data_IF_336233126074
#
_entry.id   IF_336233126074
#
_cell.length_a   1.000
_cell.length_b   1.000
_cell.length_c   1.000
_cell.angle_alpha   90.00
_cell.angle_beta   90.00
_cell.angle_gamma   90.00
#
_symmetry.space_group_name_H-M   'P 1'
#
loop_
_entity.id
_entity.type
_entity.pdbx_description
1 polymer ?
#
# COMPACT_ATOMS: atom_id res chain seq x y z
N UNK A 1 7.43 6.38 -4.30
CA UNK A 1 8.56 6.27 -2.36
C UNK A 1 8.67 4.97 -2.05
N UNK A 2 8.20 4.13 -1.23
CA UNK A 2 7.97 3.50 0.02
C UNK A 2 8.67 1.99 -0.80
N UNK A 3 8.88 1.52 -2.27
CA UNK A 3 10.12 0.47 -3.32
C UNK A 3 11.11 1.63 -3.15
N UNK A 4 11.49 2.91 -2.58
CA UNK A 4 13.09 3.66 -2.50
C UNK A 4 13.18 3.71 -1.35
N UNK A 5 12.70 3.20 -0.33
CA UNK A 5 13.20 3.49 1.12
C UNK A 5 14.52 2.55 1.19
N UNK A 6 15.97 3.41 1.46
CA UNK A 6 16.74 2.87 1.88
C UNK A 6 17.09 1.75 2.65
N UNK A 7 16.44 1.80 3.64
CA UNK A 7 16.64 0.04 4.51
C UNK A 7 15.25 -0.95 3.80
N UNK A 8 14.92 -0.67 2.96
CA UNK A 8 14.53 -1.67 2.01
C UNK A 8 15.42 -2.48 1.71
N UNK A 9 16.69 -2.40 1.00
CA UNK A 9 17.33 -3.42 0.65
C UNK A 9 18.02 -4.43 2.19
N UNK A 10 17.87 -3.71 3.28
CA UNK A 10 18.31 -4.39 4.57
C UNK A 10 16.84 -5.51 4.35
N UNK A 11 16.13 -5.12 4.62
CA UNK A 11 14.68 -6.07 4.35
C UNK A 11 14.89 -7.27 3.31
N UNK A 12 15.31 -6.83 2.07
CA UNK A 12 15.03 -7.84 1.05
C UNK A 12 16.29 -8.72 1.58
N UNK A 13 17.60 -8.48 2.07
CA UNK A 13 18.39 -9.07 2.23
C UNK A 13 18.08 -9.83 3.48
N UNK A 14 17.36 -9.44 4.32
CA UNK A 14 17.11 -10.60 5.51
C UNK A 14 15.81 -11.61 5.77
N UNK A 15 14.84 -11.23 4.56
CA UNK A 15 13.86 -11.69 3.83
C UNK A 15 14.33 -12.64 2.47
N UNK A 16 15.63 -12.34 2.55
CA UNK A 16 16.21 -14.02 1.38
C UNK A 16 16.46 -14.84 2.38
N UNK A 17 16.80 -15.17 3.58
CA UNK A 17 17.51 -15.74 4.28
C UNK A 17 16.18 -16.96 5.01
N UNK A 18 14.90 -16.34 4.70
CA UNK A 18 14.26 -17.14 5.08
C UNK A 18 13.84 -18.54 4.04
N UNK A 19 13.94 -19.42 4.60
CA UNK A 19 14.02 -20.72 3.32
C UNK A 19 12.70 -20.85 3.28
N UNK A 20 11.18 -21.01 3.78
CA UNK A 20 10.56 -20.91 3.74
C UNK A 20 9.41 -19.58 4.32
N UNK A 21 8.52 -19.05 3.36
CA UNK A 21 7.47 -18.18 4.20
C UNK A 21 6.66 -19.23 4.63
N UNK A 22 5.92 -18.92 5.57
CA UNK A 22 4.88 -19.74 6.34
C UNK A 22 3.77 -18.61 6.36
N UNK A 23 4.20 -17.53 6.02
CA UNK A 23 2.79 -16.26 6.41
C UNK A 23 3.37 -15.29 5.93
N UNK A 24 2.92 -14.28 5.65
CA UNK A 24 3.01 -12.87 5.20
C UNK A 24 2.14 -11.81 6.09
N UNK A 25 2.50 -10.55 6.34
CA UNK A 25 1.23 -9.40 6.68
C UNK A 25 1.80 -8.15 6.19
N UNK A 26 0.45 -7.40 5.46
CA UNK A 26 0.84 -6.03 5.00
C UNK A 26 -0.10 -4.80 5.88
N UNK A 27 0.19 -4.25 6.16
CA UNK A 27 -0.54 -3.27 7.20
C UNK A 27 -0.17 -1.83 6.85
N UNK A 28 -1.64 -1.33 6.42
CA UNK A 28 -2.14 0.13 6.17
C UNK A 28 -3.21 0.73 7.17
N UNK A 29 -2.95 1.23 8.47
CA UNK A 29 -4.26 1.76 9.33
C UNK A 29 -3.01 3.00 9.57
N UNK A 30 -4.09 4.01 9.16
CA UNK A 30 -3.53 5.21 9.37
C UNK A 30 -4.25 6.08 10.01
N UNK A 31 -4.24 7.29 10.53
CA UNK A 31 -4.55 8.25 11.31
C UNK A 31 -4.37 9.54 10.25
N UNK A 32 -5.45 10.62 10.74
CA UNK A 32 -5.44 12.13 10.36
C UNK A 32 -4.35 12.40 10.35
N UNK A 33 -3.76 12.58 8.26
CA UNK A 33 -2.33 13.39 8.14
C UNK A 33 -2.15 14.53 8.49
N UNK A 34 -3.11 15.35 8.54
CA UNK A 34 -2.98 16.67 9.49
C UNK A 34 -2.53 16.97 10.38
N UNK A 35 -2.73 16.03 11.58
CA UNK A 35 -1.90 16.02 12.77
C UNK A 35 -0.30 15.99 12.52
N UNK A 36 0.34 14.76 11.52
CA UNK A 36 1.90 15.17 11.31
C UNK A 36 2.07 16.60 10.32
N UNK A 37 1.21 16.98 9.76
CA UNK A 37 1.50 17.98 8.78
C UNK A 37 1.48 18.88 9.79
N UNK A 38 0.69 19.36 10.68
CA UNK A 38 0.83 20.61 11.22
C UNK A 38 2.28 20.66 12.13
N UNK A 39 2.86 19.73 12.53
CA UNK A 39 3.86 19.60 13.33
C UNK A 39 5.06 19.08 12.30
N UNK A 40 4.96 19.64 11.03
CA UNK A 40 5.88 18.79 10.05
C UNK A 40 7.51 19.68 9.82
N UNK A 41 7.15 21.17 10.51
CA UNK A 41 7.99 21.77 10.36
C UNK A 41 8.12 22.89 8.96
N UNK A 42 7.14 22.08 8.26
CA UNK A 42 7.24 23.10 6.85
C UNK A 42 6.04 23.65 6.55
N UNK A 43 5.65 24.48 7.10
CA UNK A 43 4.65 25.63 7.27
C UNK A 43 3.36 25.34 5.58
N UNK A 44 2.84 24.67 5.67
CA UNK A 44 2.41 24.33 4.28
C UNK A 44 1.58 24.91 4.01
N UNK A 45 1.44 25.82 3.01
CA UNK A 45 0.45 26.74 2.78
C UNK A 45 -0.34 26.29 1.57
N UNK A 46 -1.87 26.51 2.12
CA UNK A 46 -3.00 25.73 1.02
C UNK A 46 -3.09 27.30 -0.11
N UNK A 47 -3.25 27.23 -1.59
CA UNK A 47 -3.68 27.70 -2.75
C UNK A 47 -5.24 27.47 -2.90
N UNK A 48 -5.65 28.51 -3.07
CA UNK A 48 -7.03 28.14 -3.57
C UNK A 48 -7.66 29.02 -4.90
N UNK A 49 -6.97 29.78 -4.95
CA UNK A 49 -7.07 30.94 -6.12
C UNK A 49 -6.31 30.61 -7.72
N UNK A 50 -5.33 29.71 -7.32
CA UNK A 50 -4.55 29.33 -8.26
C UNK A 50 -4.95 28.41 -9.09
N UNK A 51 -5.72 27.04 -8.83
CA UNK A 51 -6.19 26.37 -9.52
C UNK A 51 -7.76 26.33 -10.57
N UNK A 52 -7.73 26.80 -11.85
CA UNK A 52 -8.90 27.37 -12.64
C UNK A 52 -10.15 26.21 -12.51
N UNK A 53 -11.22 26.57 -12.51
CA UNK A 53 -12.30 25.88 -12.25
C UNK A 53 -12.86 24.79 -12.84
N UNK A 54 -12.18 25.20 -14.31
CA UNK A 54 -12.34 23.75 -15.47
C UNK A 54 -11.35 22.89 -15.28
N UNK A 55 -10.67 22.72 -14.37
CA UNK A 55 -9.67 21.61 -14.04
C UNK A 55 -10.28 21.16 -12.74
N UNK A 56 -11.23 21.57 -11.73
CA UNK A 56 -12.11 21.10 -10.95
C UNK A 56 -12.96 20.27 -11.71
N UNK A 57 -13.36 20.58 -12.68
CA UNK A 57 -14.52 19.78 -13.66
C UNK A 57 -13.50 18.29 -14.24
N UNK A 58 -12.49 19.00 -14.78
CA UNK A 58 -12.21 17.72 -15.99
C UNK A 58 -11.67 17.38 -15.03
N UNK A 59 -10.94 16.45 -13.67
CA UNK A 59 -10.74 15.61 -12.54
C UNK A 59 -12.00 15.30 -12.11
N UNK A 60 -13.00 15.87 -11.83
CA UNK A 60 -14.51 15.10 -11.55
C UNK A 60 -14.97 14.20 -13.02
N UNK A 61 -14.89 14.29 -14.33
CA UNK A 61 -14.97 14.15 -15.52
C UNK A 61 -14.13 12.77 -15.77
N UNK A 62 -12.94 12.65 -15.60
CA UNK A 62 -12.06 11.93 -15.59
C UNK A 62 -12.03 10.94 -14.64
N UNK A 63 -12.18 11.16 -13.33
CA UNK A 63 -12.56 10.17 -12.22
C UNK A 63 -13.70 9.30 -12.32
N UNK A 64 -15.12 9.95 -12.78
CA UNK A 64 -15.98 8.85 -13.29
C UNK A 64 -15.58 8.11 -14.46
N UNK A 65 -14.83 8.77 -15.75
CA UNK A 65 -14.83 7.72 -16.64
C UNK A 65 -13.47 6.25 -16.15
N UNK A 66 -12.92 6.64 -15.27
CA UNK A 66 -11.75 5.87 -14.41
C UNK A 66 -12.61 4.88 -13.67
N UNK A 67 -13.66 5.29 -13.06
CA UNK A 67 -14.41 4.29 -12.44
C UNK A 67 -15.48 3.45 -12.72
N UNK A 68 -15.96 4.01 -14.23
CA UNK A 68 -16.93 3.17 -15.13
C UNK A 68 -15.84 1.79 -15.59
N UNK A 69 -14.25 2.18 -15.86
CA UNK A 69 -13.69 1.53 -16.87
C UNK A 69 -13.21 0.04 -15.73
N UNK A 70 -12.89 0.95 -14.60
CA UNK A 70 -12.29 -0.10 -13.22
C UNK A 70 -13.50 -1.25 -13.26
N UNK A 71 -14.60 -0.73 -13.10
CA UNK A 71 -16.00 -1.78 -12.61
C UNK A 71 -16.85 -2.18 -13.75
N UNK A 72 -16.16 -1.66 -15.06
CA UNK A 72 -17.44 -2.04 -15.94
C UNK A 72 -18.03 -2.26 -16.04
N UNK A 73 -19.40 -0.69 -15.01
CA UNK A 73 -20.19 -0.15 -14.81
C UNK A 73 -20.77 1.34 -15.08
N UNK A 74 -21.64 1.50 -15.45
CA UNK A 74 -21.71 2.65 -16.06
C UNK A 74 -21.77 3.67 -14.07
N UNK A 75 -21.18 5.24 -14.67
CA UNK A 75 -21.32 6.12 -13.26
C UNK A 75 -21.84 6.00 -12.20
N UNK A 76 -22.94 6.33 -13.28
CA UNK A 76 -24.70 6.46 -12.56
C UNK A 76 -25.13 5.49 -11.51
N UNK A 77 -24.61 4.16 -11.69
CA UNK A 77 -25.16 2.82 -11.70
C UNK A 77 -23.97 1.92 -10.11
N UNK A 78 -23.39 3.03 -9.42
CA UNK A 78 -21.62 2.81 -9.19
C UNK A 78 -22.07 3.26 -7.56
N UNK A 79 -22.56 2.23 -6.80
CA UNK A 79 -22.72 2.53 -4.96
C UNK A 79 -21.75 3.13 -4.62
N UNK A 80 -21.59 3.94 -3.86
CA UNK A 80 -20.55 5.14 -2.66
C UNK A 80 -19.40 3.77 -2.54
N UNK A 81 -20.01 2.83 -2.06
CA UNK A 81 -19.00 1.66 -1.33
C UNK A 81 -17.84 1.06 -2.83
N UNK A 82 -18.30 1.48 -3.96
CA UNK A 82 -17.58 0.99 -5.02
C UNK A 82 -16.50 1.73 -5.12
N UNK A 83 -16.93 3.22 -5.05
CA UNK A 83 -16.08 4.10 -5.73
C UNK A 83 -14.89 4.38 -4.57
N UNK A 84 -15.77 4.42 -3.08
CA UNK A 84 -14.72 4.52 -1.96
C UNK A 84 -13.78 3.45 -2.18
N UNK A 85 -13.92 2.15 -2.28
CA UNK A 85 -12.70 0.88 -2.50
C UNK A 85 -11.92 1.06 -3.12
N UNK A 86 -12.08 1.64 -5.14
CA UNK A 86 -11.26 1.94 -5.70
C UNK A 86 -10.50 3.33 -5.37
N UNK A 87 -11.00 4.06 -4.70
CA UNK A 87 -10.40 5.26 -4.59
C UNK A 87 -9.47 5.17 -3.51
N UNK A 88 -9.63 3.78 -2.52
CA UNK A 88 -8.47 3.63 -1.57
C UNK A 88 -7.37 2.85 -1.66
N UNK A 89 -8.02 2.12 -2.70
CA UNK A 89 -6.78 0.93 -3.71
C UNK A 89 -5.67 1.84 -4.49
N UNK A 90 -6.62 2.81 -4.92
CA UNK A 90 -5.16 4.29 -5.64
C UNK A 90 -4.76 4.80 -4.73
N UNK A 91 -5.12 5.52 -3.54
CA UNK A 91 -4.98 6.05 -2.37
C UNK A 91 -3.69 5.50 -1.49
N UNK A 92 -4.54 5.04 -1.23
CA UNK A 92 -3.62 4.29 0.25
C UNK A 92 -3.03 3.16 0.08
N UNK A 93 -3.83 2.00 -0.87
CA UNK A 93 -3.63 0.90 -1.14
C UNK A 93 -2.23 0.58 -1.32
N UNK A 94 -2.08 1.49 -2.75
CA UNK A 94 -1.21 1.40 -3.51
C UNK A 94 0.39 1.42 -3.20
N UNK A 95 0.64 1.85 -2.26
CA UNK A 95 1.77 2.16 -1.24
C UNK A 95 2.14 0.93 -0.64
N UNK A 96 1.26 0.08 0.12
CA UNK A 96 1.80 -1.21 0.48
C UNK A 96 1.76 -2.69 -0.26
N UNK A 97 0.53 -2.37 -1.00
CA UNK A 97 0.39 -3.48 -2.06
C UNK A 97 1.55 -3.50 -3.17
N UNK A 98 1.59 -2.33 -3.71
CA UNK A 98 2.99 -2.92 -4.70
C UNK A 98 4.90 -2.86 -3.77
N UNK A 99 4.79 -2.54 -2.48
CA UNK A 99 5.95 -2.75 -1.78
C UNK A 99 5.47 -4.74 -1.73
N UNK A 100 4.29 -5.20 -1.12
CA UNK A 100 4.02 -6.74 -1.14
C UNK A 100 4.49 -6.92 -2.40
N UNK A 101 4.44 -6.66 -3.16
CA UNK A 101 3.97 -7.25 -5.14
C UNK A 101 6.19 -7.44 -5.39
N UNK A 102 6.58 -6.39 -4.75
CA UNK A 102 8.10 -6.61 -4.92
C UNK A 102 8.68 -7.32 -3.76
N UNK A 103 8.13 -7.45 -2.09
CA UNK A 103 9.02 -8.12 -1.82
C UNK A 103 8.58 -9.58 -1.58
N UNK A 104 7.44 -10.04 -2.04
CA UNK A 104 6.99 -11.38 -2.40
C UNK A 104 6.85 -11.80 -3.64
N UNK A 105 7.46 -10.79 -4.21
CA UNK A 105 7.99 -11.19 -5.62
C UNK A 105 7.33 -11.29 -7.07
N UNK A 106 6.09 -11.16 -6.63
CA UNK A 106 4.92 -11.04 -8.15
C UNK A 106 3.99 -10.93 -7.25
N UNK A 107 2.75 -10.90 -8.05
CA UNK A 107 1.24 -11.11 -8.15
C UNK A 107 1.34 -12.00 -7.05
N UNK A 108 0.10 -12.49 -6.83
CA UNK A 108 -0.52 -13.18 -5.74
C UNK A 108 -0.74 -14.49 -6.86
N UNK A 109 -1.03 -15.56 -6.19
CA UNK A 109 -1.62 -17.02 -7.65
C UNK A 109 -3.20 -16.44 -7.29
N UNK A 110 -3.59 -15.99 -6.46
CA UNK A 110 -5.24 -15.92 -6.19
C UNK A 110 -5.30 -14.54 -5.17
N UNK A 111 -6.21 -14.27 -4.88
CA UNK A 111 -7.33 -13.36 -3.88
C UNK A 111 -8.06 -14.85 -3.32
N UNK A 112 -7.53 -15.11 -2.17
CA UNK A 112 -8.70 -15.92 -1.73
C UNK A 112 -10.41 -15.72 -0.73
N UNK A 113 -9.92 -13.92 0.24
CA UNK A 113 -10.75 -12.95 0.43
C UNK A 113 -10.61 -12.10 0.06
N UNK A 114 -11.88 -11.12 0.43
CA UNK A 114 -11.85 -9.68 0.13
C UNK A 114 -12.97 -8.81 0.99
N UNK A 115 -12.87 -8.73 1.66
CA UNK A 115 -13.74 -8.07 2.85
C UNK A 115 -13.95 -6.26 2.82
N UNK A 116 -15.05 -5.98 3.26
CA UNK A 116 -15.58 -4.23 3.46
C UNK A 116 -16.25 -4.35 4.67
N UNK A 117 -15.44 -3.64 5.48
CA UNK A 117 -16.37 -3.18 6.73
C UNK A 117 -16.13 -1.42 7.13
N UNK A 118 -17.09 -1.05 6.52
CA UNK A 118 -17.00 0.43 6.72
C UNK A 118 -15.38 1.21 6.57
N UNK A 119 -15.40 0.90 5.08
CA UNK A 119 -14.04 1.47 4.72
C UNK A 119 -12.61 0.85 5.48
N UNK A 120 -13.03 -0.46 6.02
CA UNK A 120 -11.72 -1.47 6.75
C UNK A 120 -12.00 -2.78 5.77
N UNK A 121 -10.91 -2.74 5.66
CA UNK A 121 -10.87 -3.66 4.17
C UNK A 121 -9.51 -4.71 4.90
N UNK A 122 -10.17 -6.15 4.64
CA UNK A 122 -9.05 -7.15 4.75
C UNK A 122 -9.08 -7.87 3.52
N UNK A 123 -7.80 -8.19 2.96
CA UNK A 123 -7.94 -8.83 1.84
C UNK A 123 -6.73 -10.20 2.00
N UNK A 124 -7.25 -11.33 1.77
CA UNK A 124 -6.74 -12.71 2.05
C UNK A 124 -6.12 -13.04 0.52
N UNK A 125 -4.31 -13.60 0.35
CA UNK A 125 -3.91 -14.01 -0.63
C UNK A 125 -3.01 -14.88 -0.74
N UNK A 126 -3.08 -15.75 -2.03
CA UNK A 126 -2.67 -16.79 -2.10
C UNK A 126 -1.08 -17.04 -2.60
N UNK A 127 -0.08 -17.34 -2.16
CA UNK A 127 1.00 -17.26 -2.59
C UNK A 127 2.23 -18.56 -2.58
N UNK A 128 2.76 -18.69 -3.31
CA UNK A 128 3.65 -19.90 -3.99
C UNK A 128 5.15 -19.10 -3.39
N UNK A 129 5.44 -20.84 -2.69
CA UNK A 129 7.14 -20.11 -1.77
C UNK A 129 8.02 -20.23 -3.44
N UNK A 130 9.16 -19.39 -3.54
CA UNK A 130 10.03 -19.46 -4.65
C UNK A 130 11.20 -20.39 -4.64
N UNK A 131 11.26 -20.46 -3.44
CA UNK A 131 12.39 -22.10 -3.12
C UNK A 131 11.42 -23.61 -2.99
N UNK A 132 10.42 -23.30 -2.77
CA UNK A 132 9.46 -24.90 -2.59
C UNK A 132 8.09 -24.32 -3.41
N UNK A 133 8.31 -24.62 -4.44
CA UNK A 133 7.09 -24.39 -5.51
C UNK A 133 5.70 -25.08 -5.10
N UNK A 134 6.27 -26.61 -3.88
CA UNK A 134 4.96 -27.25 -3.61
C UNK A 134 4.36 -26.25 -2.46
N UNK A 135 5.24 -25.52 -1.93
CA UNK A 135 4.59 -25.07 -0.55
C UNK A 135 3.96 -23.45 -0.59
N UNK A 136 2.71 -23.54 -0.11
CA UNK A 136 1.56 -21.99 -0.96
C UNK A 136 1.73 -21.70 1.09
N UNK A 137 1.85 -20.30 0.93
CA UNK A 137 1.64 -19.29 1.69
C UNK A 137 0.08 -18.40 1.80
N UNK A 138 -0.09 -17.79 2.87
CA UNK A 138 -0.96 -16.64 2.60
C UNK A 138 -0.38 -15.42 3.19
N UNK A 139 -0.40 -14.26 2.27
CA UNK A 139 -0.39 -12.91 2.88
C UNK A 139 -1.99 -12.30 2.72
N UNK A 140 -1.81 -11.50 4.19
CA UNK A 140 -2.68 -10.77 4.56
C UNK A 140 -2.69 -9.25 4.21
N UNK A 141 -3.64 -8.25 3.91
CA UNK A 141 -3.72 -7.37 3.48
C UNK A 141 -4.42 -6.82 4.60
N UNK A 142 -4.18 -5.80 5.56
CA UNK A 142 -5.11 -4.88 6.38
C UNK A 142 -5.14 -3.03 5.75
N UNK A 143 -6.44 -2.78 5.97
CA UNK A 143 -6.44 -1.16 5.79
C UNK A 143 -7.24 -0.89 6.48
N UNK A 144 -7.30 0.93 6.86
CA UNK A 144 -8.24 1.38 7.72
C UNK A 144 -8.05 2.83 7.68
N UNK A 145 -8.42 3.70 7.94
CA UNK A 145 -8.18 5.27 8.31
C UNK A 145 -9.38 5.43 9.03
N UNK A 146 -8.68 5.95 10.43
CA UNK A 146 -9.05 6.18 11.77
C UNK A 146 -8.81 7.44 12.14
N UNK A 147 -8.99 8.04 13.51
CA UNK A 147 -9.08 8.96 14.35
C UNK A 147 -8.05 9.06 14.90
N UNK A 148 -7.42 8.06 15.34
CA UNK A 148 -6.17 8.45 16.05
C UNK A 148 -4.90 8.80 15.90
N UNK A 149 -4.03 9.03 15.56
CA UNK A 149 -3.35 9.82 14.75
C UNK A 149 -2.19 8.80 14.99
N UNK A 150 -1.76 8.20 14.24
CA UNK A 150 -0.53 6.70 14.25
C UNK A 150 -0.28 6.82 12.40
N UNK A 151 0.55 6.07 12.87
CA UNK A 151 0.71 5.44 11.04
C UNK A 151 1.49 3.90 11.45
N UNK A 152 0.33 3.20 11.22
CA UNK A 152 0.89 1.69 11.23
C UNK A 152 0.89 1.30 9.91
N UNK A 153 1.92 1.28 9.13
CA UNK A 153 2.49 0.67 7.98
C UNK A 153 3.98 -0.07 8.05
N UNK A 154 3.76 -1.36 7.63
CA UNK A 154 4.24 -2.41 7.77
C UNK A 154 4.40 -3.14 6.30
N UNK A 155 5.52 -4.26 6.32
CA UNK A 155 5.12 -5.54 5.64
C UNK A 155 6.10 -6.42 6.80
N UNK A 156 5.47 -7.70 7.15
CA UNK A 156 5.90 -8.99 8.09
C UNK A 156 6.10 -9.78 7.04
N UNK A 157 7.42 -10.57 7.21
CA UNK A 157 7.66 -12.14 6.49
C UNK A 157 7.79 -12.77 7.75
N UNK A 158 7.07 -14.10 7.49
CA UNK A 158 7.16 -15.23 8.69
C UNK A 158 7.97 -16.20 8.33
N UNK A 159 8.75 -16.79 8.98
CA UNK A 159 9.32 -18.19 8.34
C UNK A 159 9.34 -18.64 9.58
N UNK A 160 10.13 -20.26 9.58
CA UNK A 160 9.74 -21.01 10.63
C UNK A 160 10.70 -20.98 11.99
N UNK A 161 11.78 -20.02 11.29
CA UNK A 161 12.92 -19.54 12.92
C UNK A 161 13.38 -18.09 12.86
N UNK A 162 12.24 -17.74 11.42
CA UNK A 162 12.56 -16.42 11.45
C UNK A 162 11.57 -15.06 11.08
N UNK A 163 11.26 -13.87 11.73
CA UNK A 163 10.34 -13.10 11.22
C UNK A 163 10.90 -11.82 10.80
N UNK A 164 10.84 -11.25 10.00
CA UNK A 164 11.57 -9.94 9.10
C UNK A 164 10.17 -8.44 8.83
N UNK A 165 10.65 -8.15 9.37
CA UNK A 165 9.54 -6.49 9.42
C UNK A 165 10.11 -5.47 9.00
N UNK A 166 9.73 -4.47 8.02
CA UNK A 166 9.62 -3.55 7.78
C UNK A 166 8.93 -2.70 8.13
N UNK A 167 8.92 -1.47 8.55
CA UNK A 167 8.04 -0.84 8.97
C UNK A 167 8.67 0.95 8.80
N UNK A 168 7.32 1.69 8.06
CA UNK A 168 7.23 2.98 7.52
C UNK A 168 6.37 4.28 8.28
N UNK A 169 7.14 5.17 8.90
CA UNK A 169 6.52 5.97 9.77
C UNK A 169 5.59 6.76 8.86
N UNK A 170 5.32 8.33 9.13
CA UNK A 170 4.61 9.12 8.49
C UNK A 170 5.77 9.65 7.78
N UNK A 171 5.11 9.89 6.14
CA UNK A 171 5.93 10.50 5.15
C UNK A 171 5.95 12.29 5.65
N UNK A 172 5.02 12.81 6.36
CA UNK A 172 5.03 14.15 6.45
C UNK A 172 6.02 14.39 7.79
N UNK A 173 6.98 13.39 8.33
CA UNK A 173 7.33 14.46 9.03
C UNK A 173 8.60 13.91 8.45
N UNK A 174 9.92 14.69 8.41
CA UNK A 174 11.32 14.50 7.82
C UNK A 174 11.97 13.61 8.65
N UNK A 175 12.54 12.84 8.24
CA UNK A 175 13.87 12.46 8.98
C UNK A 175 12.84 11.25 10.08
N UNK A 176 11.79 10.69 9.90
CA UNK A 176 11.57 9.66 10.62
C UNK A 176 12.08 8.78 10.14
N UNK A 177 12.71 7.36 10.58
CA UNK A 177 13.23 6.46 10.35
C UNK A 177 12.83 5.42 9.86
N UNK A 178 12.73 4.49 8.72
CA UNK A 178 12.38 3.30 8.52
C UNK A 178 12.97 2.02 8.60
N UNK A 179 12.61 1.00 9.84
CA UNK A 179 13.51 0.42 10.25
C UNK A 179 12.68 -0.94 9.94
N UNK A 180 13.90 -1.70 9.95
CA UNK A 180 13.59 -2.96 9.49
C UNK A 180 13.92 -4.23 11.31
N UNK A 181 12.83 -4.93 11.46
CA UNK A 181 12.93 -5.54 12.74
C UNK A 181 13.11 -6.88 12.06
N UNK A 182 14.13 -7.88 12.97
CA UNK A 182 14.13 -9.11 13.02
C UNK A 182 14.03 -9.98 14.01
N UNK A 183 13.12 -10.92 14.56
CA UNK A 183 13.28 -11.86 15.16
C UNK A 183 13.78 -13.19 14.91
N UNK A 184 15.07 -13.76 15.48
CA UNK A 184 14.99 -15.09 14.88
C UNK A 184 15.67 -15.81 16.09
N UNK A 185 16.17 -17.14 16.12
CA UNK A 185 16.99 -18.15 16.77
C UNK A 185 18.93 -17.77 16.32
N UNK A 186 19.72 -17.76 17.29
CA UNK A 186 21.06 -17.66 17.07
C UNK A 186 20.89 -19.20 16.99
N UNK A 187 22.87 -19.41 17.01
CA UNK A 187 22.88 -20.69 17.13
C UNK A 187 23.37 -21.51 17.49
N UNK A 188 23.04 -20.74 19.05
CA UNK A 188 22.38 -21.76 20.24
C UNK A 188 20.98 -21.86 20.40
N UNK A 189 20.20 -21.87 19.62
CA UNK A 189 18.90 -21.66 19.66
C UNK A 189 17.96 -20.50 20.80
N UNK A 190 18.89 -19.54 21.10
CA UNK A 190 18.07 -18.85 21.86
C UNK A 190 17.36 -17.42 20.80
N UNK A 191 16.48 -16.45 21.18
CA UNK A 191 15.45 -15.70 20.81
C UNK A 191 16.67 -14.73 21.01
N UNK A 192 16.87 -14.03 19.62
CA UNK A 192 17.68 -13.46 19.22
C UNK A 192 16.62 -11.52 18.67
N UNK A 193 16.68 -10.63 18.76
CA UNK A 193 15.96 -9.36 18.53
C UNK A 193 16.87 -8.66 18.00
N UNK A 194 16.50 -7.88 16.57
CA UNK A 194 17.80 -6.76 16.01
C UNK A 194 16.95 -5.67 15.02
N UNK A 195 17.18 -4.86 15.30
CA UNK A 195 16.69 -3.54 15.00
C UNK A 195 17.67 -2.82 13.82
N UNK A 196 17.18 -2.79 12.37
CA UNK A 196 18.40 -1.79 11.44
C UNK A 196 17.80 -1.10 11.01
N UNK A 197 18.44 0.09 11.05
CA UNK A 197 17.67 1.63 10.29
C UNK A 197 19.14 1.95 9.35
N UNK A 198 19.04 1.93 8.12
CA UNK A 198 19.98 2.19 7.08
C UNK A 198 20.18 3.87 7.27
N UNK A 199 19.75 4.50 7.16
CA UNK A 199 19.04 6.01 6.61
C UNK A 199 18.24 6.42 7.63
N UNK A 200 18.21 7.56 7.58
CA UNK A 200 17.21 8.52 8.09
C UNK A 200 16.81 9.84 6.47
N UNK A 201 17.41 9.52 5.49
CA UNK A 201 16.97 9.56 4.31
C UNK A 201 15.41 9.20 3.88
N UNK A 202 14.70 9.60 3.75
CA UNK A 202 12.96 9.49 3.37
C UNK A 202 12.96 8.83 2.02
N UNK A 203 11.80 7.99 1.96
CA UNK A 203 11.65 7.32 0.63
C UNK A 203 10.97 8.19 -0.46
N UNK A 204 10.99 9.34 -0.65
CA UNK A 204 10.88 10.59 -1.74
C UNK A 204 11.99 10.98 -1.93
N UNK A 205 12.89 11.11 -0.99
CA UNK A 205 14.35 11.85 -1.59
C UNK A 205 15.22 10.65 -2.46
N UNK A 206 15.08 9.82 -1.59
CA UNK A 206 15.60 8.12 -2.70
C UNK A 206 14.92 8.02 -3.80
N UNK A 207 13.60 8.33 -4.04
CA UNK A 207 13.42 7.81 -5.64
C UNK A 207 13.54 9.18 -6.42
N UNK A 208 13.66 10.18 -5.60
CA UNK A 208 14.01 11.40 -6.75
C UNK A 208 15.54 11.55 -7.03
N UNK A 209 16.51 11.18 -6.50
CA UNK A 209 17.59 10.71 -6.21
C UNK A 209 18.13 9.46 -7.33
N UNK A 210 17.04 8.20 -7.33
CA UNK A 210 17.13 7.35 -8.50
C UNK A 210 16.67 8.02 -9.74
N UNK A 211 15.28 8.74 -9.52
CA UNK A 211 15.17 9.57 -11.13
C UNK A 211 16.35 10.40 -11.45
N UNK A 212 17.28 11.04 -10.99
CA UNK A 212 18.13 11.58 -11.92
C UNK A 212 19.27 10.76 -12.31
N UNK A 213 19.08 9.56 -11.32
CA UNK A 213 20.49 8.40 -12.17
C UNK A 213 19.93 7.80 -13.11
N UNK A 214 18.63 7.68 -13.05
CA UNK A 214 17.76 7.57 -14.83
C UNK A 214 17.84 8.45 -15.69
N UNK A 215 18.00 9.50 -15.45
CA UNK A 215 17.59 11.00 -16.63
C UNK A 215 18.89 11.33 -16.89
N UNK A 216 20.15 11.02 -15.97
CA UNK A 216 21.41 11.52 -16.68
C UNK A 216 22.29 10.34 -16.89
N UNK A 217 22.18 9.43 -15.67
CA UNK A 217 22.99 8.10 -16.58
C UNK A 217 22.65 7.13 -17.22
N UNK A 218 21.03 7.14 -17.47
CA UNK A 218 20.54 5.98 -18.47
C UNK A 218 19.90 4.75 -17.15
N UNK A 219 20.43 4.87 -15.79
CA UNK A 219 19.72 3.99 -14.90
C UNK A 219 18.23 3.04 -15.28
N UNK A 220 18.30 2.04 -14.92
CA UNK A 220 17.06 1.05 -15.41
C UNK A 220 15.91 1.44 -14.50
N UNK A 221 14.83 2.10 -15.16
CA UNK A 221 13.78 2.68 -14.64
C UNK A 221 13.19 1.16 -13.88
N UNK A 222 12.92 1.22 -12.50
CA UNK A 222 12.10 -0.41 -11.65
C UNK A 222 11.08 0.19 -11.55
N UNK A 223 10.45 1.36 -11.22
CA UNK A 223 9.07 1.28 -11.31
C UNK A 223 8.38 1.99 -12.92
N UNK A 224 8.14 1.01 -13.77
CA UNK A 224 7.90 1.52 -14.99
C UNK A 224 6.52 1.52 -15.10
N UNK A 225 5.81 2.41 -16.13
CA UNK A 225 4.41 2.34 -16.62
C UNK A 225 3.59 0.83 -16.66
N UNK A 226 4.80 -0.42 -17.27
CA UNK A 226 4.20 -1.78 -17.08
C UNK A 226 4.39 -2.32 -15.80
N UNK A 227 5.14 -1.99 -15.19
CA UNK A 227 5.39 -2.38 -13.95
C UNK A 227 4.40 -1.61 -13.33
N UNK A 228 3.57 -0.35 -12.90
CA UNK A 228 2.60 0.16 -12.71
C UNK A 228 1.21 -0.90 -12.97
N UNK A 229 1.30 -1.17 -14.18
CA UNK A 229 -0.08 -2.43 -14.85
C UNK A 229 -0.03 -3.51 -13.76
N UNK A 230 0.71 -3.90 -13.12
CA UNK A 230 0.28 -5.04 -12.62
C UNK A 230 -0.23 -4.97 -10.83
N UNK A 231 -0.02 -3.46 -10.62
CA UNK A 231 -0.50 -3.29 -9.48
C UNK A 231 -2.20 -2.89 -9.72
N UNK A 232 -2.39 -2.33 -11.61
CA UNK A 232 -3.78 -2.56 -11.24
C UNK A 232 -4.38 -3.90 -11.67
N UNK A 233 -3.80 -4.72 -12.10
CA UNK A 233 -4.20 -5.84 -12.16
C UNK A 233 -4.76 -7.06 -11.00
N UNK A 234 -3.68 -6.83 -9.82
CA UNK A 234 -3.82 -6.36 -8.23
C UNK A 234 -5.21 -6.40 -7.88
N UNK A 235 -5.23 -5.07 -8.16
CA UNK A 235 -6.23 -4.29 -7.36
C UNK A 235 -7.36 -5.27 -8.29
N UNK A 236 -7.61 -5.28 -10.07
CA UNK A 236 -8.64 -5.94 -10.45
C UNK A 236 -8.81 -7.54 -9.69
N UNK A 237 -8.00 -8.42 -9.39
CA UNK A 237 -8.16 -9.09 -8.73
C UNK A 237 -9.23 -9.14 -7.57
N UNK A 238 -8.71 -7.81 -6.79
CA UNK A 238 -9.39 -8.08 -5.06
C UNK A 238 -10.33 -7.18 -5.73
N UNK A 239 -11.13 -6.69 -6.48
CA UNK A 239 -12.48 -6.30 -7.35
C UNK A 239 -13.08 -7.43 -7.83
N UNK A 240 -12.56 -8.12 -8.00
CA UNK A 240 -13.23 -9.68 -8.41
C UNK A 240 -13.78 -10.08 -7.96
N UNK A 241 -13.36 -10.05 -6.37
CA UNK A 241 -13.30 -10.63 -5.34
C UNK A 241 -14.19 -9.91 -3.95
N UNK A 242 -14.80 -8.40 -4.62
CA UNK A 242 -15.66 -7.92 -3.83
C UNK A 242 -16.66 -8.26 -3.76
N UNK A 243 -16.61 -8.24 -1.92
CA UNK A 243 -18.14 -9.38 -1.61
C UNK A 243 -19.41 -9.14 -1.74
N UNK A 244 -19.74 -10.53 -2.28
CA UNK A 244 -21.36 -10.28 -2.98
C UNK A 244 -22.20 -9.93 -2.50
N UNK A 245 -22.60 -9.89 -1.06
CA UNK A 245 -23.64 -9.24 0.01
C UNK A 245 -23.79 -7.79 -0.28
N UNK A 246 -22.40 -7.15 -0.63
CA UNK A 246 -22.45 -5.50 -1.08
C UNK A 246 -23.18 -5.50 -2.32
N UNK A 247 -22.35 -6.34 -3.67
CA UNK A 247 -23.45 -6.27 -4.85
C UNK A 247 -25.13 -6.35 -4.86
N UNK A 248 -25.38 -6.31 -3.90
CA UNK A 248 -27.11 -6.99 -3.90
C UNK A 248 -27.77 -5.58 -3.37
N UNK A 249 -26.89 -4.86 -2.98
CA UNK A 249 -27.58 -3.81 -1.66
C UNK A 249 -27.73 -2.09 -2.63
N UNK A 250 -28.35 -2.42 -3.73
CA UNK A 250 -28.71 -1.60 -4.88
C UNK A 250 -30.18 -0.64 -4.92
N UNK A 251 -30.62 -1.00 -3.34
CA UNK A 251 -32.52 -0.81 -3.11
C UNK A 251 -32.30 0.47 -2.06
N UNK A 252 -31.65 0.32 -1.01
CA UNK A 252 -31.67 0.89 -0.05
C UNK A 252 -30.84 2.48 0.56
N UNK A 253 -31.24 3.31 0.13
CA UNK A 253 -30.62 4.92 0.34
C UNK A 253 -30.03 4.76 1.72
N UNK A 254 -28.67 4.63 2.19
CA UNK A 254 -28.25 4.84 3.16
C UNK A 254 -27.16 6.58 2.90
N UNK A 255 -27.81 6.99 3.41
CA UNK A 255 -27.73 8.57 4.36
C UNK A 255 -26.17 9.02 3.20
N UNK A 256 -26.35 10.40 2.48
CA UNK A 256 -25.48 11.05 1.77
C UNK A 256 -24.21 11.42 2.65
N UNK A 257 -23.42 10.82 2.66
CA UNK A 257 -22.49 11.45 2.94
C UNK A 257 -21.73 12.32 1.81
N UNK A 258 -21.43 13.53 1.40
CA UNK A 258 -21.09 13.84 -0.03
C UNK A 258 -19.61 13.54 -0.01
N UNK A 259 -19.67 12.29 -1.23
CA UNK A 259 -18.56 11.83 -1.74
C UNK A 259 -17.61 12.87 -2.61
N UNK A 260 -17.09 13.07 -1.80
CA UNK A 260 -15.67 14.31 -2.14
C UNK A 260 -14.46 12.96 -1.25
N UNK A 261 -13.31 12.46 -2.33
CA UNK A 261 -12.59 12.01 -1.34
C UNK A 261 -11.80 13.80 -0.98
N UNK A 262 -11.85 13.86 0.44
CA UNK A 262 -10.67 14.87 0.68
C UNK A 262 -9.58 14.19 0.58
N UNK A 263 -8.62 14.38 -0.21
CA UNK A 263 -7.21 13.94 -0.45
C UNK A 263 -6.81 14.13 0.87
N UNK A 264 -5.79 13.57 1.12
CA UNK A 264 -4.40 13.30 1.97
C UNK A 264 -3.86 14.84 2.38
#
# INVERSE_FOLDING_TARGET
MRRYAPSLQAFKREASTIETIKYARVRDIIGPNAYFIGQSGTEPQKFFDDIPLEAGQDRKNRLALLLEEAWDTPFADLSAAQMDYCCLLANLGSHGLSLMREVLGGLPEEVLASTDNARWYTKMFDYRNKSAPNERFTALYETGIDSVPHFDSEVVIFGEKKTVRIAYDTPFVKGLGITVEIDELNEYGEKCHRSLQTSYEDAYTAELREFYEIAVHGKQIKTTATDAVEDLKLFRMMMDKYPTYKKKQNGESGSSSTFLPSGP
#
